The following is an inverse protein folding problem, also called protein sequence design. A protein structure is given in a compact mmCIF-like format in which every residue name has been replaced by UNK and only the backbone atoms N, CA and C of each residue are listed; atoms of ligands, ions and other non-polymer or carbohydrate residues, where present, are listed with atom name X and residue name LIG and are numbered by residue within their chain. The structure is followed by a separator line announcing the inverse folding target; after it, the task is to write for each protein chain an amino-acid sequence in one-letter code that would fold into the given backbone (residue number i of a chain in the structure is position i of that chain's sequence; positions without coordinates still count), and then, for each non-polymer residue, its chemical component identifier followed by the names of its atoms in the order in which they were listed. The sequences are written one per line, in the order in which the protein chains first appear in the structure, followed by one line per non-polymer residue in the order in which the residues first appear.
data_IF_137549332376
#
_entry.id   IF_137549332376
#
_cell.length_a   1.000
_cell.length_b   1.000
_cell.length_c   1.000
_cell.angle_alpha   90.00
_cell.angle_beta   90.00
_cell.angle_gamma   90.00
#
_symmetry.space_group_name_H-M   'P 1'
#
loop_
_entity.id
_entity.type
_entity.pdbx_description
1 polymer ?
#
# COMPACT_ATOMS: atom_id res chain seq x y z
N UNK A 1 -41.43 24.36 -4.15
CA UNK A 1 -39.90 24.93 -4.35
C UNK A 1 -38.56 24.73 -3.80
N UNK A 2 -37.89 23.14 -4.49
CA UNK A 2 -37.04 22.75 -3.59
C UNK A 2 -35.85 22.85 -4.20
N UNK A 3 -35.19 23.76 -3.54
CA UNK A 3 -33.70 23.73 -4.01
C UNK A 3 -32.80 22.37 -3.88
N UNK A 4 -32.30 21.89 -4.99
CA UNK A 4 -31.20 20.93 -4.50
C UNK A 4 -29.98 22.01 -4.35
N UNK A 5 -29.53 21.57 -3.84
CA UNK A 5 -28.42 21.93 -2.85
C UNK A 5 -27.23 20.85 -3.66
N UNK A 6 -26.53 21.03 -4.58
CA UNK A 6 -25.70 20.36 -5.03
C UNK A 6 -24.05 20.67 -4.31
N UNK A 7 -24.02 19.68 -3.52
CA UNK A 7 -23.09 19.25 -2.53
C UNK A 7 -21.37 18.68 -3.84
N UNK A 8 -21.31 20.22 -4.01
CA UNK A 8 -19.98 19.83 -4.52
C UNK A 8 -18.85 19.61 -4.41
N UNK A 9 -18.85 17.78 -4.31
CA UNK A 9 -17.77 16.91 -3.66
C UNK A 9 -16.04 17.63 -4.29
N UNK A 10 -15.49 18.33 -3.61
CA UNK A 10 -14.20 18.63 -4.47
C UNK A 10 -13.74 17.65 -4.18
N UNK A 11 -13.13 16.55 -5.54
CA UNK A 11 -12.12 15.16 -5.31
C UNK A 11 -11.08 16.11 -5.76
N UNK A 12 -10.28 16.45 -4.51
CA UNK A 12 -8.91 16.88 -4.47
C UNK A 12 -7.90 15.43 -4.85
N UNK A 13 -7.81 14.94 -6.06
CA UNK A 13 -6.91 14.16 -6.06
C UNK A 13 -5.58 15.06 -5.80
N UNK A 14 -4.88 14.68 -4.98
CA UNK A 14 -3.63 15.45 -4.84
C UNK A 14 -2.75 14.43 -5.45
N UNK A 15 -2.56 14.69 -6.73
CA UNK A 15 -1.32 14.56 -7.20
C UNK A 15 -0.01 14.86 -6.28
N UNK A 16 0.17 13.52 -6.20
CA UNK A 16 1.55 13.59 -5.07
C UNK A 16 2.53 14.46 -6.42
N UNK A 17 3.39 15.48 -6.31
CA UNK A 17 4.35 16.17 -7.26
C UNK A 17 5.05 15.04 -7.75
N UNK A 18 5.47 15.02 -8.84
CA UNK A 18 6.04 14.24 -9.70
C UNK A 18 7.54 13.59 -9.34
N UNK A 19 7.69 14.16 -7.94
CA UNK A 19 9.16 13.86 -7.23
C UNK A 19 8.82 12.62 -5.76
N UNK A 20 7.53 12.34 -5.79
CA UNK A 20 7.20 11.72 -4.39
C UNK A 20 8.01 10.48 -4.66
N UNK A 21 8.42 9.70 -3.49
CA UNK A 21 9.34 8.88 -3.84
C UNK A 21 8.57 7.45 -2.98
N UNK A 22 8.30 6.15 -3.55
CA UNK A 22 7.88 4.85 -2.68
C UNK A 22 8.36 3.67 -2.69
N UNK A 23 8.66 3.24 -1.35
CA UNK A 23 9.34 2.22 -1.17
C UNK A 23 8.15 0.88 -1.16
N UNK A 24 9.24 -0.12 -1.26
CA UNK A 24 7.96 -1.45 -0.92
C UNK A 24 9.36 -2.80 -0.92
N UNK A 25 9.04 -2.76 0.64
CA UNK A 25 10.12 -4.24 1.03
C UNK A 25 9.47 -5.33 1.27
N UNK A 26 9.94 -6.13 1.41
CA UNK A 26 9.69 -7.45 1.97
C UNK A 26 10.88 -8.33 2.69
N UNK A 27 10.45 -8.69 4.10
CA UNK A 27 10.93 -9.24 5.02
C UNK A 27 10.27 -10.24 5.46
N UNK A 28 11.62 -11.17 5.92
CA UNK A 28 11.16 -12.32 6.33
C UNK A 28 11.40 -12.80 7.39
N UNK A 29 11.42 -12.67 8.60
CA UNK A 29 12.00 -12.71 10.22
C UNK A 29 12.63 -14.74 10.10
N UNK A 30 13.83 -14.41 11.24
CA UNK A 30 14.11 -15.95 11.24
C UNK A 30 12.52 -16.72 12.16
N UNK A 31 12.98 -18.03 12.37
CA UNK A 31 12.15 -18.01 13.41
C UNK A 31 12.08 -17.57 14.45
N UNK A 32 11.22 -17.44 15.66
CA UNK A 32 11.06 -17.32 16.62
C UNK A 32 11.14 -15.31 17.10
N UNK A 33 11.25 -14.78 16.03
CA UNK A 33 11.90 -13.33 15.76
C UNK A 33 10.96 -12.63 15.29
N UNK A 34 9.42 -12.81 14.91
CA UNK A 34 8.59 -12.09 14.57
C UNK A 34 8.33 -11.08 15.87
N UNK A 35 8.12 -11.16 16.55
CA UNK A 35 7.69 -10.94 17.70
C UNK A 35 8.80 -9.16 18.40
N UNK A 36 10.08 -9.28 17.50
CA UNK A 36 11.19 -8.74 18.32
C UNK A 36 11.11 -7.79 17.08
N UNK A 37 11.16 -8.00 15.68
CA UNK A 37 10.94 -7.50 14.23
C UNK A 37 9.80 -6.57 14.49
N UNK A 38 8.61 -7.20 14.62
CA UNK A 38 7.42 -6.23 15.47
C UNK A 38 7.80 -4.95 15.84
N UNK A 39 8.11 -5.36 16.94
CA UNK A 39 8.61 -4.08 18.37
C UNK A 39 9.66 -3.07 17.50
N UNK A 40 10.68 -3.27 16.64
CA UNK A 40 11.71 -2.96 16.11
C UNK A 40 11.27 -1.97 15.07
N UNK A 41 10.05 -2.68 13.83
CA UNK A 41 9.42 -2.02 13.20
C UNK A 41 8.28 -0.84 13.71
N UNK A 42 7.51 -1.19 14.74
CA UNK A 42 6.70 -0.57 15.50
C UNK A 42 7.48 0.89 15.96
N UNK A 43 8.51 0.67 16.80
CA UNK A 43 8.92 1.95 16.96
C UNK A 43 9.49 2.91 16.17
N UNK A 44 10.33 2.21 15.07
CA UNK A 44 10.96 3.18 13.45
C UNK A 44 9.61 3.84 13.15
N UNK A 45 8.46 3.05 12.77
CA UNK A 45 7.47 3.83 12.47
C UNK A 45 6.52 4.75 13.33
N UNK A 46 6.44 4.44 14.52
CA UNK A 46 6.17 5.62 15.72
C UNK A 46 7.11 7.21 15.25
N UNK A 47 8.14 6.60 15.37
CA UNK A 47 9.15 7.45 15.22
C UNK A 47 9.12 8.68 13.79
N UNK A 48 9.14 7.76 13.16
CA UNK A 48 8.96 8.43 11.47
C UNK A 48 7.57 9.31 11.66
N UNK A 49 6.58 9.03 12.38
CA UNK A 49 5.44 9.71 12.12
C UNK A 49 5.66 11.02 12.14
N UNK A 50 7.09 11.45 12.90
CA UNK A 50 7.30 13.43 13.44
C UNK A 50 8.18 13.77 12.30
N UNK A 51 8.17 12.97 11.47
CA UNK A 51 9.09 13.37 10.27
C UNK A 51 8.17 14.13 9.28
N UNK A 52 8.36 15.76 8.45
CA UNK A 52 7.48 16.11 7.67
C UNK A 52 7.18 15.43 6.65
N UNK A 53 8.47 15.01 6.06
CA UNK A 53 8.09 14.34 4.61
C UNK A 53 8.08 13.15 4.16
N UNK A 54 7.87 12.10 5.58
CA UNK A 54 6.99 11.13 5.63
C UNK A 54 5.73 10.81 5.27
N UNK A 55 5.01 10.28 4.38
CA UNK A 55 3.51 10.73 4.22
C UNK A 55 2.83 9.43 4.93
N UNK A 56 3.35 8.00 4.38
CA UNK A 56 2.80 7.23 5.40
C UNK A 56 3.79 5.89 5.56
N UNK A 57 3.69 5.14 6.28
CA UNK A 57 4.08 3.74 6.27
C UNK A 57 3.28 2.95 6.58
N UNK A 58 3.01 1.81 6.00
CA UNK A 58 1.98 0.33 6.44
C UNK A 58 2.96 -0.22 6.68
N UNK A 59 3.39 -1.30 7.64
CA UNK A 59 3.97 -2.16 8.21
C UNK A 59 2.87 -3.43 8.33
N UNK A 60 2.91 -4.22 7.58
CA UNK A 60 1.83 -5.61 7.33
C UNK A 60 2.90 -6.77 7.31
N UNK A 61 1.81 -8.30 8.22
CA UNK A 61 2.68 -9.61 7.93
C UNK A 61 1.44 -10.46 7.35
N UNK A 62 1.63 -11.05 6.03
CA UNK A 62 1.09 -12.24 5.81
C UNK A 62 0.24 -12.82 6.80
N UNK A 63 -0.82 -13.25 6.44
CA UNK A 63 -1.89 -13.87 7.51
C UNK A 63 -1.43 -15.45 7.69
N UNK A 64 -1.30 -16.06 6.57
CA UNK A 64 -0.43 -17.18 6.08
C UNK A 64 0.66 -17.45 6.37
N UNK A 65 1.35 -16.40 6.79
CA UNK A 65 3.03 -16.42 7.20
C UNK A 65 3.32 -15.29 7.71
N UNK A 66 3.39 -15.43 9.35
CA UNK A 66 3.15 -14.38 9.93
C UNK A 66 4.63 -14.05 10.35
N UNK A 67 5.91 -14.49 9.97
CA UNK A 67 6.96 -14.25 9.77
C UNK A 67 7.43 -13.51 8.37
N UNK A 68 6.70 -13.44 7.59
CA UNK A 68 6.57 -12.87 6.35
C UNK A 68 6.03 -11.17 6.28
N UNK A 69 6.75 -10.04 6.52
CA UNK A 69 6.55 -8.51 6.66
C UNK A 69 6.76 -7.84 5.02
N UNK A 70 5.34 -7.25 5.51
CA UNK A 70 5.68 -6.50 3.85
C UNK A 70 5.73 -4.76 4.29
N UNK A 71 6.37 -3.68 4.17
CA UNK A 71 6.52 -2.27 4.44
C UNK A 71 6.36 -1.58 2.99
N UNK A 72 5.39 -0.94 2.77
CA UNK A 72 4.87 0.04 1.65
C UNK A 72 4.76 1.83 2.52
N UNK A 73 6.41 2.37 1.54
CA UNK A 73 6.43 3.54 2.27
C UNK A 73 6.00 4.62 0.96
N UNK A 74 5.77 6.34 1.87
CA UNK A 74 5.36 7.27 0.97
C UNK A 74 6.44 8.06 1.77
N UNK A 75 6.94 9.05 0.84
CA UNK A 75 7.72 10.28 0.96
C UNK A 75 7.33 11.40 -0.35
N UNK A 76 7.28 12.35 0.62
CA UNK A 76 7.13 13.68 -0.37
C UNK A 76 8.40 13.74 -1.16
N UNK A 77 9.28 13.50 -1.33
CA UNK A 77 10.12 13.35 -2.49
C UNK A 77 11.85 12.48 -2.05
N UNK A 78 12.66 12.87 -2.50
CA UNK A 78 13.93 11.87 -2.61
C UNK A 78 14.39 12.52 -1.36
N UNK A 79 14.52 13.43 -1.15
CA UNK A 79 14.82 14.70 0.30
C UNK A 79 14.44 13.73 1.44
N UNK A 80 13.33 13.82 1.43
CA UNK A 80 12.42 13.07 2.82
C UNK A 80 12.93 11.62 2.87
N UNK A 81 12.83 10.85 1.74
CA UNK A 81 13.74 9.54 1.82
C UNK A 81 14.47 9.64 2.70
N UNK A 82 15.71 10.42 2.30
CA UNK A 82 17.05 10.31 2.59
C UNK A 82 17.42 10.99 3.91
N UNK A 83 16.33 11.80 4.57
CA UNK A 83 16.01 12.09 5.45
C UNK A 83 15.96 10.89 6.38
N UNK A 84 14.76 10.36 6.57
CA UNK A 84 14.56 9.03 7.06
C UNK A 84 15.42 8.15 6.75
N UNK A 85 16.23 7.84 6.11
CA UNK A 85 17.28 6.93 6.10
C UNK A 85 18.43 7.11 7.07
N UNK A 86 18.59 8.56 6.87
CA UNK A 86 19.91 8.93 8.06
C UNK A 86 19.39 8.71 9.17
N UNK A 87 18.30 8.97 9.95
CA UNK A 87 17.50 9.21 11.20
C UNK A 87 18.39 7.93 12.20
N UNK A 88 18.28 8.24 13.10
CA UNK A 88 19.16 7.35 14.40
C UNK A 88 18.33 6.27 14.32
N UNK A 89 16.45 6.82 14.03
CA UNK A 89 16.01 5.19 14.61
C UNK A 89 15.28 4.33 13.49
N UNK A 90 15.75 4.87 12.08
CA UNK A 90 16.43 3.77 11.15
C UNK A 90 17.18 3.46 11.10
N UNK A 91 18.40 3.70 11.40
CA UNK A 91 19.56 3.16 11.54
C UNK A 91 19.52 1.82 12.62
N UNK A 92 19.28 2.30 13.49
CA UNK A 92 18.76 1.53 14.93
C UNK A 92 17.74 0.23 14.39
N UNK A 93 16.75 0.25 13.65
CA UNK A 93 15.87 -0.81 13.25
C UNK A 93 16.64 -1.53 11.98
N UNK A 94 17.89 -0.48 11.22
CA UNK A 94 18.71 -1.50 10.00
C UNK A 94 19.09 -2.55 11.23
N UNK A 95 20.31 -1.87 12.26
CA UNK A 95 20.90 -2.64 12.29
C UNK A 95 20.75 -3.54 13.68
N UNK A 96 19.59 -3.63 14.44
CA UNK A 96 18.92 -4.53 15.12
C UNK A 96 18.26 -5.68 14.18
N UNK A 97 17.59 -5.15 13.08
CA UNK A 97 17.02 -6.23 12.52
C UNK A 97 17.25 -7.04 11.63
N UNK A 98 19.24 -6.52 11.11
CA UNK A 98 20.07 -7.58 10.86
C UNK A 98 19.98 -8.86 10.75
N UNK A 99 19.96 -9.11 12.24
CA UNK A 99 20.51 -10.59 12.55
C UNK A 99 19.21 -11.25 13.31
N UNK A 100 18.14 -10.56 12.82
CA UNK A 100 16.83 -11.48 13.12
C UNK A 100 15.54 -11.48 11.49
N UNK A 101 16.86 -11.34 10.74
CA UNK A 101 16.26 -11.39 9.13
C UNK A 101 16.47 -12.74 8.65
N UNK A 102 16.30 -13.86 8.30
CA UNK A 102 16.20 -14.88 6.97
C UNK A 102 16.59 -14.28 5.53
N UNK A 103 15.65 -12.81 5.53
CA UNK A 103 16.00 -12.44 3.97
C UNK A 103 15.16 -10.97 4.07
N UNK A 104 15.95 -10.18 3.00
CA UNK A 104 15.03 -8.60 2.99
C UNK A 104 15.76 -8.33 1.42
N UNK A 105 14.63 -8.26 0.85
CA UNK A 105 14.20 -7.39 -0.33
C UNK A 105 13.51 -6.14 -0.53
N UNK A 106 14.65 -5.16 -1.31
CA UNK A 106 13.83 -4.39 -1.69
C UNK A 106 13.53 -3.78 -3.00
N UNK A 107 12.41 -3.11 -3.15
CA UNK A 107 11.93 -3.26 -4.78
C UNK A 107 11.80 -1.56 -5.47
N UNK A 108 12.01 -1.98 -6.44
CA UNK A 108 12.05 -0.68 -7.02
C UNK A 108 10.77 -0.11 -7.37
N UNK A 109 10.17 0.82 -7.01
CA UNK A 109 8.86 1.12 -7.65
C UNK A 109 8.89 2.10 -9.01
N UNK A 110 8.81 1.46 -10.18
CA UNK A 110 8.92 2.51 -11.25
C UNK A 110 7.49 3.36 -11.84
N UNK A 111 6.20 2.81 -11.38
CA UNK A 111 4.91 4.01 -11.71
C UNK A 111 4.19 3.30 -10.22
N UNK A 112 3.42 4.36 -9.68
CA UNK A 112 2.33 4.24 -9.00
C UNK A 112 0.91 4.70 -9.03
N UNK A 113 -0.05 4.73 -8.41
CA UNK A 113 -0.95 4.95 -8.11
C UNK A 113 -1.83 4.93 -6.85
N UNK A 114 -2.22 5.71 -6.10
CA UNK A 114 -2.40 5.47 -4.73
C UNK A 114 -4.46 6.72 -4.55
N UNK A 115 -5.25 5.73 -3.72
CA UNK A 115 -6.32 6.52 -3.80
C UNK A 115 -7.21 6.21 -2.11
N UNK A 116 -7.17 7.14 -1.37
CA UNK A 116 -7.78 6.52 -0.27
C UNK A 116 -8.83 7.71 0.36
N UNK A 117 -9.81 7.35 1.30
CA UNK A 117 -10.47 8.29 2.09
C UNK A 117 -10.11 8.57 3.45
N UNK A 118 -9.41 9.15 3.88
CA UNK A 118 -9.33 9.57 4.93
C UNK A 118 -8.39 8.53 6.15
N UNK A 119 -7.45 7.75 5.91
CA UNK A 119 -6.91 6.69 6.83
C UNK A 119 -6.16 7.36 8.24
N UNK A 120 -7.20 7.65 9.27
CA UNK A 120 -7.12 7.80 10.68
C UNK A 120 -6.54 6.41 11.27
N UNK A 121 -5.55 6.86 12.29
CA UNK A 121 -5.11 5.49 13.31
C UNK A 121 -6.25 4.53 13.84
N UNK A 122 -7.46 5.19 13.59
CA UNK A 122 -8.60 4.78 14.61
C UNK A 122 -9.14 3.68 13.29
N UNK A 123 -9.36 4.11 11.91
CA UNK A 123 -9.69 3.52 10.74
C UNK A 123 -8.75 2.39 10.48
N UNK A 124 -7.31 2.14 10.63
CA UNK A 124 -6.56 1.66 10.88
C UNK A 124 -6.39 0.24 11.60
N UNK A 125 -6.36 1.03 12.54
CA UNK A 125 -6.34 -0.25 13.18
C UNK A 125 -6.99 -1.39 13.45
N UNK A 126 -8.29 -2.03 13.12
CA UNK A 126 -9.11 -3.09 12.66
C UNK A 126 -9.17 -3.48 11.05
N UNK A 127 -8.56 -2.41 10.33
CA UNK A 127 -8.79 -2.62 9.09
C UNK A 127 -7.98 -4.20 8.73
N UNK A 128 -8.83 -4.64 7.24
CA UNK A 128 -8.39 -5.43 6.46
C UNK A 128 -7.69 -5.11 5.43
N UNK A 129 -5.75 -5.30 5.33
CA UNK A 129 -5.42 -5.15 4.29
C UNK A 129 -4.68 -6.64 3.35
N UNK A 130 -5.52 -6.40 2.18
CA UNK A 130 -5.24 -7.41 0.93
C UNK A 130 -4.21 -6.98 0.08
N UNK A 131 -3.13 -7.87 -0.58
CA UNK A 131 -2.27 -7.78 -1.45
C UNK A 131 -2.46 -8.39 -2.02
N UNK A 132 -2.12 -8.17 -3.78
CA UNK A 132 -2.31 -8.70 -5.09
C UNK A 132 -1.10 -8.52 -5.45
N UNK A 133 -0.15 -9.63 -6.07
CA UNK A 133 0.67 -9.76 -6.81
C UNK A 133 -0.22 -9.93 -8.47
N UNK A 134 0.74 -9.46 -9.36
CA UNK A 134 0.32 -9.65 -10.36
C UNK A 134 0.95 -9.52 -11.75
N UNK A 135 1.12 -10.52 -12.57
CA UNK A 135 1.67 -10.79 -13.88
C UNK A 135 1.20 -10.22 -15.33
N UNK A 136 1.74 -9.46 -15.57
CA UNK A 136 1.11 -9.05 -16.61
C UNK A 136 1.28 -9.68 -18.14
N UNK A 137 0.88 -10.11 -19.07
CA UNK A 137 1.15 -10.30 -20.44
C UNK A 137 2.10 -9.19 -20.55
N UNK A 138 2.82 -9.36 -22.03
CA UNK A 138 3.52 -8.72 -22.80
C UNK A 138 3.15 -7.79 -23.45
N UNK A 139 3.61 -6.09 -23.49
CA UNK A 139 2.78 -5.07 -23.77
C UNK A 139 1.57 -4.74 -23.24
N UNK A 140 0.79 -5.20 -22.08
CA UNK A 140 -0.10 -5.19 -21.50
C UNK A 140 -0.17 -3.86 -20.20
N UNK A 141 1.34 -3.79 -20.24
CA UNK A 141 1.46 -2.57 -18.62
C UNK A 141 0.89 -1.06 -19.09
N UNK A 142 0.67 -0.76 -19.86
CA UNK A 142 0.07 0.91 -19.80
C UNK A 142 -1.60 0.64 -20.12
N UNK A 143 -1.80 -0.30 -20.85
CA UNK A 143 -3.35 -0.50 -20.93
C UNK A 143 -4.13 -0.51 -19.44
N UNK A 144 -3.47 -1.62 -18.87
CA UNK A 144 -3.62 -2.26 -17.45
C UNK A 144 -3.37 -1.30 -16.25
N UNK A 145 -2.43 0.21 -16.45
CA UNK A 145 -2.45 1.18 -15.54
C UNK A 145 -3.41 1.78 -16.15
N UNK A 146 -3.96 1.90 -16.65
CA UNK A 146 -5.41 2.99 -17.59
C UNK A 146 -6.39 2.33 -16.82
N UNK A 147 -6.47 1.12 -16.80
CA UNK A 147 -7.49 0.00 -15.84
C UNK A 147 -7.41 0.79 -14.71
N UNK A 148 -6.65 0.12 -14.17
CA UNK A 148 -6.41 0.35 -12.95
C UNK A 148 -6.68 1.60 -11.82
N UNK A 149 -6.21 2.64 -12.88
CA UNK A 149 -6.39 3.75 -11.90
C UNK A 149 -8.01 4.70 -12.30
N UNK A 150 -8.84 3.73 -13.35
CA UNK A 150 -10.10 4.41 -13.56
C UNK A 150 -11.01 3.67 -12.51
N UNK A 151 -10.68 2.25 -11.85
CA UNK A 151 -11.67 1.36 -11.12
C UNK A 151 -11.19 1.45 -9.54
N UNK A 152 -9.57 1.77 -9.05
CA UNK A 152 -9.61 2.24 -7.77
C UNK A 152 -10.11 3.45 -7.18
N UNK A 153 -10.19 5.03 -8.33
CA UNK A 153 -10.98 5.77 -7.89
C UNK A 153 -12.32 5.68 -7.33
N UNK A 154 -13.50 4.77 -8.44
CA UNK A 154 -14.53 4.26 -8.09
C UNK A 154 -14.82 3.34 -6.74
N UNK A 155 -13.54 2.27 -6.46
CA UNK A 155 -13.48 1.55 -5.35
C UNK A 155 -13.48 2.18 -4.22
N UNK A 156 -12.71 3.57 -4.15
CA UNK A 156 -12.89 4.39 -2.52
C UNK A 156 -13.81 4.99 -2.63
N UNK A 157 -14.99 5.20 -3.55
CA UNK A 157 -15.81 5.79 -3.77
C UNK A 157 -17.55 4.96 -3.37
N UNK A 158 -17.36 3.40 -3.61
CA UNK A 158 -18.07 2.54 -3.02
C UNK A 158 -17.32 1.79 -2.03
N UNK A 159 -16.45 2.50 -0.96
CA UNK A 159 -16.44 1.96 0.63
C UNK A 159 -15.06 1.58 0.51
N UNK A 160 -13.86 1.11 -0.24
CA UNK A 160 -12.89 0.68 0.38
C UNK A 160 -12.60 1.92 0.59
N UNK A 161 -11.28 2.19 2.09
CA UNK A 161 -10.47 2.87 2.86
C UNK A 161 -9.24 3.32 1.72
N UNK A 162 -8.69 2.63 1.05
CA UNK A 162 -7.31 2.78 0.04
C UNK A 162 -6.72 1.61 -0.71
N UNK A 163 -6.45 2.24 -1.85
CA UNK A 163 -5.95 1.57 -2.88
C UNK A 163 -4.44 2.17 -3.17
N UNK A 164 -3.68 1.16 -3.19
CA UNK A 164 -2.37 1.39 -3.62
C UNK A 164 -1.59 0.50 -4.46
N UNK A 165 -1.32 0.94 -6.12
CA UNK A 165 -0.74 0.31 -7.00
C UNK A 165 0.17 0.71 -7.80
N UNK A 166 1.13 -0.53 -7.39
CA UNK A 166 2.90 0.06 -7.86
C UNK A 166 3.38 -1.53 -9.26
N UNK A 167 4.13 -0.54 -9.97
CA UNK A 167 4.96 -1.30 -10.86
C UNK A 167 6.30 -1.29 -10.32
N UNK A 168 7.18 -2.44 -10.26
CA UNK A 168 8.53 -2.93 -10.48
C UNK A 168 9.32 -2.13 -11.51
N UNK A 169 10.46 -1.57 -11.29
CA UNK A 169 11.33 -1.52 -12.32
C UNK A 169 12.35 -2.39 -12.84
N UNK A 170 12.49 -3.38 -11.85
CA UNK A 170 13.41 -4.78 -12.31
C UNK A 170 11.98 -5.60 -13.38
N UNK A 171 11.19 -5.87 -12.74
CA UNK A 171 10.04 -6.70 -13.55
C UNK A 171 8.69 -5.76 -14.30
N UNK A 172 8.84 -4.90 -15.12
CA UNK A 172 7.75 -4.11 -15.33
C UNK A 172 6.34 -4.48 -15.80
N UNK A 173 6.04 -5.91 -16.17
CA UNK A 173 5.23 -6.29 -16.34
C UNK A 173 4.41 -7.05 -14.85
N UNK A 174 5.34 -6.75 -13.62
CA UNK A 174 4.87 -7.16 -12.60
C UNK A 174 4.49 -5.52 -11.70
N UNK A 175 2.92 -6.14 -11.13
CA UNK A 175 2.16 -5.01 -10.35
C UNK A 175 1.94 -5.87 -9.07
N UNK A 176 1.88 -5.01 -7.84
CA UNK A 176 1.41 -4.93 -6.79
C UNK A 176 0.66 -3.93 -6.48
N UNK A 177 -0.69 -4.31 -5.56
CA UNK A 177 -1.67 -3.86 -5.05
C UNK A 177 -1.80 -4.16 -3.82
N UNK A 178 -2.01 -2.95 -2.78
CA UNK A 178 -2.40 -3.19 -1.66
C UNK A 178 -3.84 -2.18 -1.38
N UNK A 179 -4.44 -3.22 -1.11
CA UNK A 179 -5.83 -2.62 -0.84
C UNK A 179 -6.48 -2.50 0.59
N UNK A 180 -7.37 -1.89 1.53
CA UNK A 180 -7.22 -1.34 2.48
C UNK A 180 -9.01 -1.48 3.03
N UNK A 181 -9.10 -2.08 3.87
CA UNK A 181 -10.91 -2.12 3.85
C UNK A 181 -11.21 -1.99 4.99
N UNK A 182 -12.34 -1.59 5.58
CA UNK A 182 -12.89 -1.70 7.38
C UNK A 182 -12.46 -2.36 7.96
N UNK A 183 -13.20 -3.64 7.10
CA UNK A 183 -12.81 -5.05 7.69
C UNK A 183 -12.72 -5.93 7.04
N UNK A 184 -12.74 -7.75 6.98
CA UNK A 184 -13.01 -8.93 5.89
C UNK A 184 -14.18 -8.58 5.24
N UNK A 185 -15.38 -8.36 6.12
CA UNK A 185 -16.60 -7.95 5.51
C UNK A 185 -16.42 -7.48 4.51
N UNK A 186 -16.47 -6.10 4.32
CA UNK A 186 -16.32 -5.26 3.69
C UNK A 186 -15.59 -5.42 2.26
N UNK A 187 -14.37 -6.02 2.53
CA UNK A 187 -13.25 -6.58 1.32
C UNK A 187 -14.05 -7.27 0.52
N UNK A 188 -15.13 -9.00 1.05
CA UNK A 188 -16.07 -9.95 0.62
C UNK A 188 -17.09 -8.84 -0.59
N UNK A 189 -17.59 -7.93 -0.06
CA UNK A 189 -18.94 -7.27 -0.50
C UNK A 189 -18.35 -6.54 -1.14
N UNK A 190 -17.26 -6.15 -1.33
CA UNK A 190 -16.51 -5.45 -2.68
C UNK A 190 -16.31 -6.14 -3.73
N UNK A 191 -15.87 -7.66 -3.67
CA UNK A 191 -15.66 -8.00 -4.42
C UNK A 191 -16.67 -8.67 -5.08
N UNK A 192 -17.77 -8.54 -4.75
CA UNK A 192 -19.48 -8.73 -5.36
C UNK A 192 -19.44 -7.24 -6.05
N UNK A 193 -19.71 -6.55 -5.89
CA UNK A 193 -19.83 -5.13 -6.22
C UNK A 193 -19.62 -5.35 -7.89
N UNK A 194 -20.32 -4.71 -8.48
CA UNK A 194 -20.41 -4.15 -9.86
C UNK A 194 -19.47 -3.24 -10.52
N UNK A 195 -18.74 -2.75 -9.73
CA UNK A 195 -17.32 -1.80 -9.83
C UNK A 195 -16.17 -3.32 -9.82
N UNK A 196 -15.88 -4.08 -9.10
CA UNK A 196 -15.10 -5.08 -9.45
C UNK A 196 -15.56 -5.73 -10.31
N UNK A 197 -16.50 -6.55 -10.17
CA UNK A 197 -16.92 -7.52 -11.72
C UNK A 197 -16.38 -6.90 -12.97
N UNK A 198 -16.87 -5.41 -13.40
CA UNK A 198 -16.36 -4.44 -14.18
C UNK A 198 -14.94 -4.20 -14.54
N UNK A 199 -13.99 -4.00 -13.10
CA UNK A 199 -12.76 -4.11 -13.18
C UNK A 199 -11.58 -5.52 -13.61
N UNK A 200 -12.49 -6.79 -13.27
CA UNK A 200 -11.90 -8.08 -13.02
C UNK A 200 -12.43 -8.32 -14.96
N UNK A 201 -13.37 -8.06 -15.52
CA UNK A 201 -13.92 -8.49 -16.93
C UNK A 201 -13.24 -7.47 -17.74
N UNK A 202 -12.04 -5.86 -17.08
CA UNK A 202 -11.81 -5.48 -18.00
C UNK A 202 -10.72 -5.82 -18.47
N UNK A 203 -9.98 -6.67 -16.95
CA UNK A 203 -8.11 -6.65 -17.01
C UNK A 203 -7.93 -8.01 -17.21
N UNK A 204 -9.05 -9.17 -17.35
CA UNK A 204 -8.69 -10.00 -17.94
C UNK A 204 -8.15 -10.48 -18.82
N UNK A 205 -8.23 -9.75 -20.04
CA UNK A 205 -7.67 -10.58 -21.09
C UNK A 205 -5.74 -10.01 -21.04
N UNK A 206 -5.63 -9.12 -19.99
CA UNK A 206 -3.77 -8.51 -19.70
C UNK A 206 -2.99 -9.32 -18.63
N UNK A 207 -3.79 -10.02 -17.74
CA UNK A 207 -2.85 -10.84 -17.00
C UNK A 207 -2.89 -11.98 -17.24
N UNK A 208 -1.57 -12.58 -17.04
CA UNK A 208 -1.25 -13.96 -16.38
C UNK A 208 -1.18 -14.68 -15.52
N UNK A 209 -0.78 -13.96 -14.38
CA UNK A 209 -1.15 -14.93 -13.09
C UNK A 209 -1.47 -13.88 -12.39
N UNK A 210 -2.16 -14.34 -10.83
CA UNK A 210 -2.54 -13.33 -10.09
C UNK A 210 -2.22 -14.38 -8.83
N UNK A 211 -2.09 -13.59 -7.68
CA UNK A 211 -1.87 -14.36 -6.25
C UNK A 211 -2.50 -13.21 -5.03
N UNK A 212 -3.75 -13.45 -4.46
CA UNK A 212 -3.84 -12.30 -3.52
C UNK A 212 -3.82 -13.20 -2.50
N UNK A 213 -3.75 -12.51 -1.48
CA UNK A 213 -3.50 -12.89 0.08
C UNK A 213 -3.59 -11.87 1.12
N UNK A 214 -4.57 -12.15 2.46
CA UNK A 214 -4.59 -11.44 3.41
C UNK A 214 -3.88 -10.80 4.03
N UNK A 215 -3.12 -9.72 4.63
CA UNK A 215 -2.10 -8.95 5.50
C UNK A 215 -3.26 -8.85 6.53
N UNK A 216 -2.23 -9.01 7.64
CA UNK A 216 -2.04 -8.42 9.13
C UNK A 216 -2.00 -6.74 9.24
N UNK A 217 -2.41 -5.83 9.68
CA UNK A 217 -1.60 -4.50 9.63
C UNK A 217 -0.96 -4.75 11.12
N UNK A 218 0.10 -4.70 11.29
CA UNK A 218 1.08 -4.33 12.57
C UNK A 218 1.53 -3.22 13.31
N UNK A 219 1.47 -2.22 12.30
CA UNK A 219 1.57 -0.66 12.45
C UNK A 219 1.60 0.03 11.27
N UNK A 220 0.80 1.31 11.05
CA UNK A 220 1.03 2.22 10.18
C UNK A 220 0.55 3.61 10.68
N UNK A 221 0.83 4.54 9.41
CA UNK A 221 0.30 5.64 9.75
C UNK A 221 0.00 6.67 8.34
N UNK A 222 -0.84 7.01 8.32
CA UNK A 222 -0.97 8.06 6.83
C UNK A 222 -1.18 9.93 7.53
N UNK A 223 0.01 10.76 6.92
CA UNK A 223 -0.76 11.70 6.49
C UNK A 223 -1.51 12.33 5.24
N UNK A 224 -1.39 11.21 4.38
CA UNK A 224 -1.89 11.22 3.21
C UNK A 224 -3.59 11.92 3.16
N UNK A 225 -3.93 13.18 2.91
CA UNK A 225 -5.16 13.44 2.81
C UNK A 225 -5.63 13.19 0.99
N UNK A 226 -6.66 12.82 0.57
CA UNK A 226 -6.82 12.74 -0.92
C UNK A 226 -8.77 13.56 -0.58
#
# INVERSE_FOLDING_TARGET
MFKKLCLLVCLVAFAFGAEAKVGFYELLATPNNKTLLQELGRENILSSKSEPGTQAIFFMSAKSKPELFYVLEFYKDETAYKKHTSSEHFKKFVSESAEILASKKAFSVKKWAAYSKNLTPERLKDAYFHMTNLSLKAKSDAKFEKIIKKYMQKSVDDGTLAQFAFSLKETPNKWVMVEIYKDEASFESYRHSENYKAYTKERAGLIDEFDGFGLKNETSFSKIKF
#
